data_IF_769163826232
#
_entry.id   IF_769163826232
#
_cell.length_a   1.000
_cell.length_b   1.000
_cell.length_c   1.000
_cell.angle_alpha   90.00
_cell.angle_beta   90.00
_cell.angle_gamma   90.00
#
_symmetry.space_group_name_H-M   'P 1'
#
loop_
_entity.id
_entity.type
_entity.pdbx_description
1 polymer ?
#
# COMPACT_ATOMS: atom_id res chain seq x y z
N UNK A 1 -8.29 71.45 -9.28
CA UNK A 1 -7.49 72.15 -8.54
C UNK A 1 -7.96 72.02 -7.05
N UNK A 2 -8.16 71.35 -5.65
CA UNK A 2 -8.47 70.99 -4.90
C UNK A 2 -7.58 71.70 -3.88
N UNK A 3 -8.10 72.78 -3.13
CA UNK A 3 -7.81 73.66 -2.29
C UNK A 3 -7.80 73.00 -0.65
N UNK A 4 -6.71 72.45 -0.26
CA UNK A 4 -7.28 72.43 1.54
C UNK A 4 -7.37 73.63 2.15
N UNK A 5 -8.84 74.13 2.92
CA UNK A 5 -8.46 75.13 3.32
C UNK A 5 -8.42 74.64 4.89
N UNK A 6 -7.46 76.02 5.52
CA UNK A 6 -7.61 75.70 7.40
C UNK A 6 -8.70 76.93 7.93
N UNK A 7 -9.59 75.93 8.68
CA UNK A 7 -10.42 77.20 9.37
C UNK A 7 -9.80 77.31 10.33
N UNK A 8 -9.76 78.53 10.59
CA UNK A 8 -9.41 80.02 12.16
C UNK A 8 -10.55 80.57 12.35
N UNK A 9 -10.84 79.62 13.07
CA UNK A 9 -12.42 80.95 14.04
C UNK A 9 -11.40 81.55 15.45
N UNK A 10 -11.99 82.80 15.26
CA UNK A 10 -11.53 83.90 16.13
C UNK A 10 -10.18 83.53 16.49
N UNK A 11 -8.85 83.35 16.08
CA UNK A 11 -7.30 83.30 17.00
C UNK A 11 -7.52 81.62 16.94
N UNK A 12 -7.98 81.02 17.26
CA UNK A 12 -8.39 79.47 17.66
C UNK A 12 -8.20 78.20 16.24
N UNK A 13 -6.82 77.72 16.25
CA UNK A 13 -6.71 76.49 15.13
C UNK A 13 -7.83 75.39 15.41
N UNK A 14 -8.69 75.06 14.65
CA UNK A 14 -9.70 74.14 14.69
C UNK A 14 -9.46 73.20 13.78
N UNK A 15 -9.51 72.02 14.34
CA UNK A 15 -8.71 70.55 13.76
C UNK A 15 -10.44 70.03 13.72
N UNK A 16 -10.49 70.14 12.28
CA UNK A 16 -12.01 69.28 12.20
C UNK A 16 -11.56 68.13 12.15
N UNK A 17 -12.22 67.13 12.98
CA UNK A 17 -11.95 65.67 13.17
C UNK A 17 -12.99 65.11 11.41
N UNK A 18 -11.78 65.04 10.37
CA UNK A 18 -12.44 64.53 9.43
C UNK A 18 -12.74 62.96 9.44
N UNK A 19 -14.04 62.68 9.33
CA UNK A 19 -14.42 60.95 9.21
C UNK A 19 -13.51 60.76 8.17
N UNK A 20 -13.59 59.53 8.19
CA UNK A 20 -12.67 58.60 7.33
C UNK A 20 -12.92 58.01 5.54
N UNK A 21 -14.42 58.81 5.80
CA UNK A 21 -14.88 59.12 4.22
C UNK A 21 -15.03 60.41 3.84
N UNK A 22 -14.80 61.57 4.32
CA UNK A 22 -14.34 62.61 3.60
C UNK A 22 -13.13 63.21 3.28
N UNK A 23 -12.25 62.05 3.11
CA UNK A 23 -10.89 62.15 2.75
C UNK A 23 -11.19 61.38 0.71
N UNK A 24 -11.09 62.42 -0.05
CA UNK A 24 -10.92 62.44 -1.67
C UNK A 24 -9.69 61.59 -1.50
N UNK A 25 -9.72 60.26 -2.56
CA UNK A 25 -8.46 59.58 -2.76
C UNK A 25 -8.16 58.68 -1.39
N UNK A 26 -9.31 58.85 -0.65
CA UNK A 26 -8.94 57.39 -0.07
C UNK A 26 -8.81 55.99 -0.49
N UNK A 27 -8.01 55.37 0.26
CA UNK A 27 -7.64 53.54 -0.21
C UNK A 27 -9.04 52.80 -0.02
N UNK A 28 -10.07 52.41 -0.94
CA UNK A 28 -11.11 51.64 -0.49
C UNK A 28 -10.82 50.02 -0.25
N UNK A 29 -9.31 49.60 -0.45
CA UNK A 29 -8.67 48.51 -0.98
C UNK A 29 -7.75 48.42 -0.54
N UNK A 30 -7.36 48.37 0.76
CA UNK A 30 -6.00 48.42 1.53
C UNK A 30 -5.67 46.97 1.78
N UNK A 31 -6.35 46.19 1.42
CA UNK A 31 -6.62 44.63 1.17
C UNK A 31 -5.53 44.31 0.09
N UNK A 32 -4.36 43.73 0.52
CA UNK A 32 -2.92 42.83 -0.56
C UNK A 32 -3.93 42.39 -1.47
N UNK A 33 -3.29 41.63 -2.97
CA UNK A 33 -3.41 40.82 -3.09
C UNK A 33 -3.52 39.55 -2.51
N UNK A 34 -4.61 38.44 -3.00
CA UNK A 34 -4.16 37.04 -2.54
C UNK A 34 -2.83 36.63 -2.85
N UNK A 35 -1.92 36.28 -1.96
CA UNK A 35 -0.81 35.57 -2.30
C UNK A 35 -0.67 33.95 -2.80
N UNK A 36 -0.21 33.75 -4.09
CA UNK A 36 0.00 32.82 -4.65
C UNK A 36 -0.32 31.26 -3.95
N UNK A 37 -0.88 29.98 -4.28
CA UNK A 37 -0.56 28.71 -4.11
C UNK A 37 0.58 28.40 -3.69
N UNK A 38 0.61 27.72 -2.33
CA UNK A 38 1.67 27.14 -2.50
C UNK A 38 2.23 25.84 -4.13
N UNK A 39 3.50 25.29 -3.65
CA UNK A 39 4.07 23.95 -4.33
C UNK A 39 2.97 23.40 -4.15
N UNK A 40 2.88 22.27 -4.89
CA UNK A 40 2.25 20.78 -4.69
C UNK A 40 2.99 19.86 -3.94
N UNK A 41 2.80 19.02 -3.12
CA UNK A 41 3.58 18.07 -2.50
C UNK A 41 3.73 16.91 -3.58
N UNK A 42 4.32 16.32 -3.91
CA UNK A 42 4.67 15.04 -4.51
C UNK A 42 4.83 13.95 -3.86
N UNK A 43 4.80 12.87 -4.55
CA UNK A 43 5.12 11.52 -3.81
C UNK A 43 5.44 10.46 -4.82
N UNK A 44 6.33 9.80 -5.16
CA UNK A 44 6.99 9.00 -5.94
C UNK A 44 7.48 7.16 -5.26
N UNK A 45 7.94 6.42 -6.03
CA UNK A 45 8.20 5.10 -5.39
C UNK A 45 9.73 5.17 -6.48
N UNK A 46 10.43 4.82 -5.73
CA UNK A 46 12.03 4.43 -5.69
C UNK A 46 12.52 3.22 -6.54
N UNK A 47 12.97 2.44 -5.51
CA UNK A 47 14.07 1.37 -5.73
C UNK A 47 12.27 0.41 -5.19
N UNK A 48 12.40 -0.75 -5.29
CA UNK A 48 11.65 -2.40 -4.64
C UNK A 48 12.65 -2.85 -5.03
N UNK A 49 13.43 -3.45 -3.41
CA UNK A 49 14.12 -4.62 -3.35
C UNK A 49 13.99 -5.50 -2.35
N UNK A 50 14.51 -6.82 -2.57
CA UNK A 50 14.22 -8.08 -1.08
C UNK A 50 14.90 -7.81 -0.56
N UNK A 51 14.95 -7.63 0.95
CA UNK A 51 15.91 -7.85 2.01
C UNK A 51 15.01 -9.26 3.07
N UNK A 52 15.71 -8.98 4.50
CA UNK A 52 15.42 -9.74 5.71
C UNK A 52 14.37 -9.35 6.36
N UNK A 53 14.43 -7.48 6.58
CA UNK A 53 13.71 -6.66 7.13
C UNK A 53 12.65 -5.96 6.50
N UNK A 54 11.73 -6.04 6.51
CA UNK A 54 10.88 -4.59 6.01
C UNK A 54 11.56 -3.48 5.94
N UNK A 55 11.20 -1.83 5.52
CA UNK A 55 11.31 -1.00 5.57
C UNK A 55 11.22 -0.15 4.63
N UNK A 56 10.58 0.78 4.73
CA UNK A 56 10.55 2.03 3.65
C UNK A 56 11.62 3.11 4.64
N UNK A 57 12.45 3.78 3.39
CA UNK A 57 12.94 4.99 3.48
C UNK A 57 12.86 6.18 2.60
N UNK A 58 12.64 6.94 2.71
CA UNK A 58 12.45 8.55 1.89
C UNK A 58 13.96 9.09 1.04
N UNK A 59 13.92 8.92 0.10
CA UNK A 59 15.41 9.13 -0.32
C UNK A 59 14.96 10.67 -0.95
N UNK A 60 13.91 11.31 -1.21
CA UNK A 60 13.73 12.57 -1.77
C UNK A 60 13.26 13.37 -0.36
N UNK A 61 12.89 14.74 -0.56
CA UNK A 61 12.84 15.61 0.21
C UNK A 61 11.08 15.64 0.78
N UNK A 62 10.86 16.51 1.86
CA UNK A 62 9.05 16.70 2.60
C UNK A 62 8.35 17.08 1.58
N UNK A 63 8.69 18.00 0.08
CA UNK A 63 7.98 18.13 -0.90
C UNK A 63 7.98 17.77 -1.45
N UNK A 64 8.77 16.75 -2.19
CA UNK A 64 9.04 15.66 -3.25
C UNK A 64 9.74 14.56 -2.65
N UNK A 65 8.48 13.63 -2.11
CA UNK A 65 9.11 12.15 -1.21
C UNK A 65 9.70 11.07 -2.71
N UNK A 66 10.22 10.37 -2.38
CA UNK A 66 10.46 9.08 -2.92
C UNK A 66 10.79 8.28 -2.00
N UNK A 67 9.99 7.18 -1.83
CA UNK A 67 9.78 5.92 -1.02
C UNK A 67 10.57 4.77 -1.61
N UNK A 68 11.57 4.36 -1.00
CA UNK A 68 12.15 3.31 -1.31
C UNK A 68 11.90 1.76 -0.62
N UNK A 69 11.75 0.93 -1.12
CA UNK A 69 10.88 -0.39 -0.41
C UNK A 69 11.95 -1.42 0.25
N UNK A 70 12.27 -2.13 1.06
CA UNK A 70 12.85 -3.41 1.32
C UNK A 70 11.87 -4.20 1.79
N UNK A 71 11.83 -5.62 0.97
CA UNK A 71 10.75 -6.32 0.95
C UNK A 71 11.10 -7.52 1.32
N UNK A 72 10.52 -8.37 2.80
CA UNK A 72 11.04 -9.93 2.88
C UNK A 72 10.22 -10.66 1.93
N UNK A 73 10.87 -11.87 1.73
CA UNK A 73 10.83 -13.21 0.65
C UNK A 73 9.63 -13.69 1.88
N UNK A 74 8.01 -13.91 1.13
CA UNK A 74 7.17 -14.44 1.95
C UNK A 74 7.89 -16.02 2.72
N UNK A 75 7.56 -16.79 3.90
CA UNK A 75 7.60 -17.88 3.95
C UNK A 75 7.09 -19.15 3.08
N UNK A 76 8.37 -20.62 2.76
CA UNK A 76 7.94 -21.52 1.72
C UNK A 76 6.43 -21.84 2.01
N UNK A 77 5.94 -22.40 1.04
CA UNK A 77 4.47 -22.72 1.70
C UNK A 77 5.02 -24.36 1.84
N UNK A 78 3.74 -24.80 2.93
CA UNK A 78 3.63 -26.35 3.14
C UNK A 78 3.67 -27.58 2.48
N UNK A 79 4.87 -28.29 2.39
CA UNK A 79 5.38 -29.93 1.69
C UNK A 79 3.56 -29.96 1.57
N UNK A 80 3.70 -30.80 0.08
CA UNK A 80 2.14 -31.41 -0.09
C UNK A 80 2.44 -32.93 0.83
N UNK A 81 0.99 -33.10 1.36
CA UNK A 81 1.32 -34.66 1.42
C UNK A 81 2.05 -36.18 0.99
N UNK A 82 3.10 -36.46 1.66
CA UNK A 82 3.28 -38.10 0.53
C UNK A 82 2.81 -38.93 0.79
N UNK A 83 2.04 -39.29 -0.25
CA UNK A 83 2.01 -40.96 -0.08
C UNK A 83 2.79 -42.19 0.19
N UNK A 84 2.84 -42.11 1.26
CA UNK A 84 4.03 -43.19 1.69
C UNK A 84 3.27 -44.48 2.45
N UNK A 85 2.03 -44.69 2.71
CA UNK A 85 1.57 -45.79 3.03
C UNK A 85 0.61 -46.06 2.63
N UNK A 86 0.92 -46.89 1.60
CA UNK A 86 -0.38 -47.94 0.88
C UNK A 86 -0.08 -49.32 1.20
N UNK A 87 -1.51 -49.80 2.02
CA UNK A 87 -1.77 -51.20 1.52
C UNK A 87 -0.70 -51.62 0.95
N UNK A 88 -0.11 -53.25 1.17
CA UNK A 88 0.77 -53.96 0.31
C UNK A 88 -0.56 -54.47 -0.71
N UNK A 89 -0.10 -54.40 -1.62
CA UNK A 89 -1.34 -54.61 -2.97
C UNK A 89 -1.59 -56.28 -2.90
N UNK A 90 -2.74 -56.82 -3.15
CA UNK A 90 -3.61 -57.92 -2.83
C UNK A 90 -4.13 -58.22 -4.14
N UNK A 91 -5.19 -59.28 -4.19
CA UNK A 91 -6.19 -59.48 -5.04
C UNK A 91 -7.69 -59.06 -4.82
N UNK A 92 -7.55 -58.46 -3.64
CA UNK A 92 -8.44 -57.99 -2.93
C UNK A 92 -8.22 -56.34 -2.68
N UNK A 93 -6.90 -55.86 -2.69
CA UNK A 93 -6.65 -54.23 -2.45
C UNK A 93 -5.77 -53.81 -3.11
N UNK A 94 -5.97 -53.04 -3.87
CA UNK A 94 -5.03 -52.13 -5.06
C UNK A 94 -3.87 -51.48 -5.00
N UNK A 95 -3.12 -51.00 -3.23
CA UNK A 95 -1.94 -50.86 -3.17
C UNK A 95 -1.91 -49.36 -3.97
N UNK A 96 -0.66 -49.15 -4.59
CA UNK A 96 -0.17 -48.28 -5.34
C UNK A 96 0.19 -48.66 -7.26
N UNK A 97 -0.39 -49.66 -7.46
CA UNK A 97 -0.44 -50.73 -8.73
C UNK A 97 -1.15 -49.37 -9.73
N UNK A 98 -1.02 -49.51 -11.10
CA UNK A 98 -1.80 -48.86 -11.81
C UNK A 98 -3.02 -49.67 -12.11
N UNK A 99 -4.10 -49.28 -12.53
CA UNK A 99 -5.75 -50.05 -12.77
C UNK A 99 -4.80 -51.12 -13.70
N UNK A 100 -4.14 -50.89 -14.69
CA UNK A 100 -3.69 -51.91 -15.51
C UNK A 100 -2.88 -53.45 -15.12
N UNK A 101 -1.74 -52.76 -14.13
CA UNK A 101 -1.24 -53.97 -13.44
C UNK A 101 -2.24 -54.76 -12.59
N UNK A 102 -3.05 -53.91 -11.59
CA UNK A 102 -4.10 -54.16 -10.80
C UNK A 102 -5.12 -55.61 -11.31
N UNK A 103 -5.27 -55.19 -12.48
CA UNK A 103 -5.83 -56.18 -13.02
C UNK A 103 -5.12 -57.08 -13.45
N UNK A 104 -3.95 -57.43 -13.57
CA UNK A 104 -2.93 -58.12 -14.03
C UNK A 104 -3.17 -59.64 -12.42
N UNK A 105 -2.94 -58.82 -11.54
CA UNK A 105 -3.01 -59.40 -10.36
C UNK A 105 -4.11 -59.82 -10.32
N UNK A 106 -5.37 -59.27 -10.21
CA UNK A 106 -6.89 -59.83 -10.08
C UNK A 106 -7.19 -60.99 -10.95
N UNK A 107 -6.79 -61.36 -11.72
CA UNK A 107 -6.34 -62.78 -12.58
C UNK A 107 -6.07 -63.55 -12.09
N UNK A 108 -5.04 -63.50 -11.20
CA UNK A 108 -4.47 -64.79 -11.05
C UNK A 108 -5.36 -65.80 -9.89
N UNK A 109 -5.35 -67.37 -10.06
CA UNK A 109 -6.04 -68.09 -9.77
C UNK A 109 -5.75 -67.83 -8.12
N UNK A 110 -6.46 -68.29 -7.50
CA UNK A 110 -6.40 -68.07 -5.62
C UNK A 110 -5.78 -69.99 -5.79
N UNK A 111 -4.61 -70.20 -5.26
CA UNK A 111 -4.24 -71.16 -5.02
C UNK A 111 -3.99 -71.74 -3.53
N UNK A 112 -5.15 -73.25 -2.96
CA UNK A 112 -4.72 -73.58 -2.14
C UNK A 112 -4.11 -74.69 -1.62
N UNK A 113 -3.43 -74.49 -0.88
CA UNK A 113 -2.43 -75.55 -0.77
C UNK A 113 -2.90 -76.53 0.94
N UNK A 114 -3.28 -78.00 0.59
CA UNK A 114 -3.59 -78.66 1.63
C UNK A 114 -2.77 -79.46 1.92
N UNK A 115 -2.56 -79.27 3.37
CA UNK A 115 -1.36 -80.18 3.80
C UNK A 115 -1.61 -82.08 3.46
N UNK A 116 -1.10 -82.17 2.87
CA UNK A 116 -1.28 -83.99 2.69
C UNK A 116 -0.20 -84.68 3.87
N UNK A 117 -0.58 -85.30 4.76
CA UNK A 117 0.04 -86.01 5.91
C UNK A 117 1.09 -85.09 6.52
N UNK A 118 1.24 -85.57 7.78
CA UNK A 118 3.15 -85.59 8.37
C UNK A 118 3.76 -86.99 8.04
N UNK A 119 5.05 -86.12 7.52
CA UNK A 119 5.60 -87.38 7.39
C UNK A 119 6.73 -88.43 9.18
#
# INVERSE_FOLDING_TARGET
MTDIVKVKQDGAQVYLQSHWEAIEGKPTLLKGDKGDPGNAATITVGTVTSGTTASVTNAGTTSAAKFNFVLPKGDKGDPGTNATTTAVATTSTNGLMSAADKTKLDGLNNITFEKVGEV
#
